data_IF_695587473611
#
_entry.id   IF_695587473611
#
_cell.length_a   1.000
_cell.length_b   1.000
_cell.length_c   1.000
_cell.angle_alpha   90.00
_cell.angle_beta   90.00
_cell.angle_gamma   90.00
#
_symmetry.space_group_name_H-M   'P 1'
#
loop_
_entity.id
_entity.type
_entity.pdbx_description
1 polymer ?
#
# COMPACT_ATOMS: atom_id res chain seq x y z
N UNK A 1 2.20 -26.38 -6.67
CA UNK A 1 3.73 -25.70 -6.52
C UNK A 1 5.08 -26.61 -6.41
N UNK A 2 5.83 -25.31 -6.36
CA UNK A 2 7.70 -26.39 -6.07
C UNK A 2 7.95 -25.54 -5.50
N UNK A 3 8.48 -26.20 -4.00
CA UNK A 3 9.14 -25.01 -2.99
C UNK A 3 10.82 -25.99 -2.81
N UNK A 4 11.47 -25.04 -3.04
CA UNK A 4 12.80 -25.88 -2.63
C UNK A 4 13.40 -25.10 -0.99
N UNK A 5 13.74 -26.03 -0.32
CA UNK A 5 14.44 -25.40 0.96
C UNK A 5 15.87 -25.43 1.07
N UNK A 6 16.35 -24.68 1.93
CA UNK A 6 17.85 -24.26 1.54
C UNK A 6 18.89 -26.11 1.90
N UNK A 7 18.38 -26.92 2.83
CA UNK A 7 19.31 -28.17 2.64
C UNK A 7 18.91 -28.97 1.24
N UNK A 8 17.78 -28.33 -0.23
CA UNK A 8 18.13 -29.03 -1.12
C UNK A 8 16.92 -29.89 -1.76
N UNK A 9 16.45 -30.01 -0.25
CA UNK A 9 14.77 -31.07 -0.51
C UNK A 9 13.66 -29.79 -1.43
N UNK A 10 12.89 -30.56 -2.26
CA UNK A 10 12.03 -29.95 -2.45
C UNK A 10 10.35 -30.46 -2.67
N UNK A 11 9.78 -29.82 -2.44
CA UNK A 11 8.61 -30.07 -1.96
C UNK A 11 7.31 -29.58 -3.22
N UNK A 12 6.61 -30.55 -3.91
CA UNK A 12 5.64 -30.44 -4.61
C UNK A 12 4.40 -30.70 -4.25
N UNK A 13 3.05 -29.69 -4.30
CA UNK A 13 2.11 -29.75 -3.08
C UNK A 13 1.19 -28.71 -3.73
N UNK A 14 0.17 -28.57 -3.16
CA UNK A 14 -1.14 -27.12 -3.11
C UNK A 14 -1.08 -26.60 -1.88
N UNK A 15 -0.62 -24.90 -2.30
CA UNK A 15 -0.54 -24.27 -1.00
C UNK A 15 -2.16 -24.03 -0.46
N UNK A 16 -1.73 -24.61 0.86
CA UNK A 16 -3.56 -23.99 1.48
C UNK A 16 -3.05 -23.17 2.86
N UNK A 17 -2.20 -23.00 3.17
CA UNK A 17 -2.08 -22.23 3.95
C UNK A 17 -0.83 -20.84 3.93
N UNK A 18 -0.25 -19.70 3.87
CA UNK A 18 0.50 -18.96 4.51
C UNK A 18 0.24 -18.01 5.34
N UNK A 19 1.59 -18.11 5.97
CA UNK A 19 1.43 -16.44 7.08
C UNK A 19 2.31 -15.15 6.51
N UNK A 20 2.47 -14.50 7.61
CA UNK A 20 3.64 -12.89 7.31
C UNK A 20 4.78 -13.41 7.69
N UNK A 21 5.45 -15.03 7.82
CA UNK A 21 6.90 -14.87 7.96
C UNK A 21 6.97 -16.22 6.95
N UNK A 22 5.91 -16.47 5.92
CA UNK A 22 6.33 -17.10 4.86
C UNK A 22 5.98 -18.88 5.56
N UNK A 23 5.26 -18.83 6.55
CA UNK A 23 5.20 -20.52 7.22
C UNK A 23 4.15 -21.52 6.05
N UNK A 24 4.80 -22.44 5.83
CA UNK A 24 3.60 -22.83 4.47
C UNK A 24 3.01 -23.85 4.82
N UNK A 25 1.46 -24.07 4.45
CA UNK A 25 0.79 -25.41 4.56
C UNK A 25 0.62 -26.35 3.25
N UNK A 26 1.22 -26.93 3.32
CA UNK A 26 1.30 -27.81 1.64
C UNK A 26 0.07 -29.25 1.92
N UNK A 27 -0.66 -29.46 0.81
CA UNK A 27 -1.40 -30.67 0.40
C UNK A 27 -0.91 -31.14 -0.08
N UNK A 28 -1.04 -32.79 -0.25
CA UNK A 28 -1.20 -33.50 -1.09
C UNK A 28 0.52 -33.28 -2.23
N UNK A 29 1.35 -33.43 -1.24
CA UNK A 29 2.84 -33.06 -1.07
C UNK A 29 3.75 -34.49 -1.94
N UNK A 30 4.71 -34.06 -2.68
CA UNK A 30 5.68 -35.38 -3.13
C UNK A 30 6.65 -34.26 -3.03
N UNK A 31 7.46 -35.21 -1.93
CA UNK A 31 8.66 -34.67 -1.17
C UNK A 31 10.02 -35.61 -1.84
N UNK A 32 10.64 -34.64 -2.57
CA UNK A 32 12.03 -35.28 -3.45
C UNK A 32 13.27 -34.95 -2.66
N UNK A 33 14.16 -35.89 -2.06
CA UNK A 33 15.26 -35.77 -1.24
C UNK A 33 16.50 -34.76 -1.93
N UNK A 34 17.18 -34.35 -1.44
CA UNK A 34 18.44 -32.97 -2.38
C UNK A 34 18.96 -34.10 -3.65
N UNK A 35 19.76 -35.45 -2.79
CA UNK A 35 20.23 -36.09 -4.01
C UNK A 35 19.30 -36.74 -5.28
N UNK A 36 17.40 -36.22 -5.53
CA UNK A 36 17.02 -36.50 -6.47
C UNK A 36 16.30 -38.12 -6.76
N UNK A 37 16.86 -38.89 -5.67
CA UNK A 37 16.81 -40.33 -5.59
C UNK A 37 15.85 -41.29 -4.91
N UNK A 38 14.74 -40.47 -4.21
CA UNK A 38 13.94 -40.65 -3.01
C UNK A 38 12.60 -39.38 -3.38
N UNK A 39 11.53 -40.06 -2.92
CA UNK A 39 10.32 -39.61 -3.30
C UNK A 39 9.42 -39.75 -2.09
N UNK A 40 9.29 -39.14 -1.10
CA UNK A 40 8.00 -39.64 -0.40
C UNK A 40 6.62 -38.82 -0.73
N UNK A 41 5.26 -39.46 -0.63
CA UNK A 41 4.32 -38.60 -1.03
C UNK A 41 3.66 -38.66 0.58
N UNK A 42 3.09 -37.80 0.76
CA UNK A 42 2.90 -36.94 2.20
C UNK A 42 1.40 -36.35 1.94
N UNK A 43 0.58 -36.83 2.47
CA UNK A 43 -0.73 -36.02 2.36
C UNK A 43 -0.96 -34.55 2.96
N UNK A 44 -0.21 -34.32 4.03
CA UNK A 44 -0.11 -32.55 4.23
C UNK A 44 1.63 -32.48 4.75
N UNK A 45 2.28 -31.40 4.56
CA UNK A 45 3.21 -30.84 5.38
C UNK A 45 2.95 -29.88 5.73
N UNK A 46 4.49 -29.49 6.49
CA UNK A 46 4.11 -27.44 7.42
C UNK A 46 5.75 -27.54 7.48
N UNK A 47 5.83 -26.70 6.69
CA UNK A 47 6.92 -25.83 6.43
C UNK A 47 7.28 -24.28 6.94
N UNK A 48 8.43 -24.22 7.68
CA UNK A 48 8.97 -23.21 8.51
C UNK A 48 9.63 -22.14 7.25
N UNK A 49 9.27 -20.74 6.99
CA UNK A 49 9.69 -19.80 6.46
C UNK A 49 11.16 -19.73 5.81
N UNK A 50 11.85 -19.80 7.21
CA UNK A 50 13.19 -19.36 7.78
C UNK A 50 13.98 -20.97 6.47
N UNK A 51 13.70 -21.69 6.53
CA UNK A 51 13.92 -22.34 5.73
C UNK A 51 14.15 -22.80 4.12
N UNK A 52 13.33 -21.97 3.89
CA UNK A 52 12.53 -21.58 2.51
C UNK A 52 13.69 -20.99 1.64
N UNK A 53 14.14 -21.40 0.27
CA UNK A 53 15.25 -21.40 -0.46
C UNK A 53 14.56 -19.96 -1.59
N UNK A 54 13.40 -20.77 -2.41
CA UNK A 54 12.47 -20.16 -3.24
C UNK A 54 11.65 -20.89 -3.36
N UNK A 55 10.67 -20.12 -3.66
CA UNK A 55 9.13 -21.07 -4.15
C UNK A 55 8.96 -20.93 -6.17
N UNK A 56 8.58 -22.04 -6.93
CA UNK A 56 8.00 -21.55 -8.25
C UNK A 56 6.59 -22.03 -8.55
N UNK A 57 6.11 -20.30 -8.56
CA UNK A 57 4.51 -20.20 -8.96
C UNK A 57 4.27 -20.19 -10.52
N UNK A 58 2.92 -20.67 -10.70
CA UNK A 58 2.66 -20.89 -12.14
C UNK A 58 2.40 -19.35 -12.79
N UNK A 59 2.61 -18.98 -13.73
CA UNK A 59 2.76 -17.30 -14.36
C UNK A 59 0.70 -16.92 -14.43
N UNK A 60 0.38 -18.07 -14.29
CA UNK A 60 -1.20 -17.56 -14.52
C UNK A 60 -1.68 -16.73 -12.72
N UNK A 61 -1.23 -17.13 -11.64
CA UNK A 61 -0.49 -16.59 -10.54
C UNK A 61 -0.43 -14.86 -10.70
N UNK A 62 0.18 -14.84 -11.41
CA UNK A 62 1.09 -13.20 -11.81
C UNK A 62 0.44 -12.49 -12.21
N UNK A 63 -0.46 -12.64 -12.87
CA UNK A 63 -1.78 -12.26 -13.94
C UNK A 63 -2.59 -12.21 -13.02
N UNK A 64 -3.37 -12.61 -12.13
CA UNK A 64 -4.18 -12.54 -11.48
C UNK A 64 -4.30 -11.64 -10.29
N UNK A 65 -2.57 -11.92 -9.56
CA UNK A 65 -2.33 -10.35 -8.69
C UNK A 65 -1.99 -9.18 -9.19
N UNK A 66 -0.91 -9.53 -10.82
CA UNK A 66 -1.56 -7.85 -10.99
C UNK A 66 -3.09 -7.20 -11.36
N UNK A 67 -4.21 -8.08 -12.18
CA UNK A 67 -5.55 -7.69 -11.63
C UNK A 67 -5.63 -7.29 -10.61
N UNK A 68 -5.75 -8.28 -9.46
CA UNK A 68 -6.42 -7.67 -8.44
C UNK A 68 -5.36 -6.39 -7.24
N UNK A 69 -4.42 -6.27 -7.64
CA UNK A 69 -3.89 -5.04 -7.64
C UNK A 69 -3.97 -3.70 -8.19
N UNK A 70 -4.74 -4.06 -9.40
CA UNK A 70 -5.36 -2.87 -10.27
C UNK A 70 -6.18 -2.76 -9.73
N UNK A 71 -7.26 -3.45 -9.15
CA UNK A 71 -9.03 -3.17 -8.67
C UNK A 71 -8.46 -2.58 -7.30
N UNK A 72 -7.98 -3.40 -6.74
CA UNK A 72 -7.68 -2.30 -5.10
C UNK A 72 -6.80 -0.83 -5.19
N UNK A 73 -6.51 -0.52 -6.32
CA UNK A 73 -5.84 1.03 -6.40
C UNK A 73 -7.27 1.86 -7.37
N UNK A 74 -7.69 0.81 -7.83
CA UNK A 74 -9.30 1.53 -8.29
C UNK A 74 -10.46 2.35 -7.63
N UNK A 75 -10.40 1.66 -6.15
CA UNK A 75 -11.21 2.27 -5.02
C UNK A 75 -10.76 3.01 -3.85
N UNK A 76 -9.16 3.25 -3.83
CA UNK A 76 -8.56 3.87 -3.66
C UNK A 76 -8.69 5.77 -4.41
N UNK A 77 -8.56 5.35 -5.36
CA UNK A 77 -8.62 6.62 -6.31
C UNK A 77 -10.17 7.16 -6.64
N UNK A 78 -11.06 6.49 -6.50
CA UNK A 78 -12.58 7.02 -5.94
C UNK A 78 -12.91 8.50 -4.57
N UNK A 79 -11.88 8.42 -4.20
CA UNK A 79 -12.39 9.18 -3.08
C UNK A 79 -12.40 10.55 -2.64
N UNK A 80 -11.35 10.80 -4.25
CA UNK A 80 -10.89 12.46 -4.75
C UNK A 80 -11.20 12.98 -6.07
N UNK A 81 -12.82 13.16 -6.58
CA UNK A 81 -12.93 13.82 -7.42
C UNK A 81 -14.69 13.25 -8.38
N UNK A 82 -15.56 13.50 -8.26
CA UNK A 82 -16.47 13.57 -9.20
C UNK A 82 -17.98 14.33 -8.63
N UNK A 83 -18.22 15.43 -8.21
CA UNK A 83 -18.09 16.11 -9.48
C UNK A 83 -19.97 16.65 -10.02
N UNK A 84 -20.42 17.92 -9.55
CA UNK A 84 -21.79 18.23 -10.14
C UNK A 84 -21.55 19.66 -9.90
N UNK A 85 -21.69 20.29 -11.24
CA UNK A 85 -22.28 21.47 -11.78
C UNK A 85 -23.68 21.59 -11.41
N UNK A 86 -23.87 23.12 -11.07
CA UNK A 86 -25.37 23.20 -11.05
C UNK A 86 -25.13 25.01 -10.44
N UNK A 87 -25.83 25.83 -11.60
CA UNK A 87 -25.59 27.10 -10.98
C UNK A 87 -25.06 28.30 -10.76
N UNK A 88 -24.33 29.37 -11.32
CA UNK A 88 -25.51 30.43 -12.23
C UNK A 88 -26.46 30.82 -11.06
N UNK A 89 -25.81 31.94 -10.35
CA UNK A 89 -26.82 32.60 -9.34
C UNK A 89 -25.75 34.23 -9.45
N UNK A 90 -26.09 35.07 -10.62
CA UNK A 90 -25.49 36.48 -10.23
C UNK A 90 -26.64 37.46 -9.04
N UNK A 91 -25.81 37.55 -8.58
CA UNK A 91 -26.93 39.23 -7.88
C UNK A 91 -26.77 39.66 -6.55
N UNK A 92 -26.43 40.56 -6.23
CA UNK A 92 -27.19 41.88 -5.08
C UNK A 92 -26.31 41.78 -4.01
N UNK A 93 -25.75 42.70 -3.40
CA UNK A 93 -25.53 43.69 -2.36
C UNK A 93 -23.83 44.08 -2.27
N UNK A 94 -23.50 45.28 -2.86
CA UNK A 94 -24.39 46.41 -2.50
C UNK A 94 -23.67 47.36 -1.86
N UNK A 95 -22.71 48.33 -2.20
CA UNK A 95 -22.09 49.34 -1.00
C UNK A 95 -20.74 50.20 -1.59
N UNK A 96 -21.23 51.10 -2.68
CA UNK A 96 -20.54 52.17 -3.03
C UNK A 96 -21.09 53.17 -1.79
N UNK A 97 -19.86 53.69 -1.89
CA UNK A 97 -19.16 55.39 -1.35
C UNK A 97 -17.69 55.34 -0.65
N UNK A 98 -17.22 56.01 -1.01
CA UNK A 98 -16.65 57.58 -1.39
C UNK A 98 -16.03 58.31 -0.23
N UNK A 99 -14.89 58.25 -1.39
CA UNK A 99 -14.22 59.96 -1.44
C UNK A 99 -13.99 60.66 -0.39
N UNK A 100 -12.89 60.74 0.71
CA UNK A 100 -12.69 61.66 1.33
C UNK A 100 -11.71 61.79 2.70
N UNK A 101 -11.05 62.54 3.16
CA UNK A 101 -10.57 62.99 4.09
C UNK A 101 -8.97 62.69 4.61
N UNK A 102 -8.26 64.19 4.32
CA UNK A 102 -7.13 64.86 3.87
C UNK A 102 -6.90 64.88 6.06
N UNK A 103 -5.89 65.47 6.19
CA UNK A 103 -4.74 65.42 7.18
C UNK A 103 -4.29 64.74 8.36
N UNK A 104 -3.14 64.56 8.50
CA UNK A 104 -1.95 65.81 8.90
C UNK A 104 -1.98 65.61 10.45
N UNK A 105 -0.11 65.70 10.76
CA UNK A 105 0.27 65.49 11.83
C UNK A 105 1.39 65.07 12.52
N UNK A 106 2.41 65.64 12.46
CA UNK A 106 3.82 65.98 12.67
C UNK A 106 3.80 65.87 14.59
N UNK A 107 5.02 64.75 15.30
CA UNK A 107 5.49 65.44 16.35
C UNK A 107 5.10 63.88 17.18
N UNK A 108 5.92 63.49 18.10
CA UNK A 108 7.42 63.62 18.05
C UNK A 108 7.96 63.72 19.99
N UNK A 109 8.79 63.29 20.15
CA UNK A 109 9.62 63.02 21.90
C UNK A 109 8.84 61.44 22.66
N UNK A 110 9.52 61.19 23.15
CA UNK A 110 10.81 60.93 23.60
C UNK A 110 10.66 60.53 24.94
N UNK A 111 12.07 59.70 25.27
CA UNK A 111 12.68 58.74 26.49
C UNK A 111 11.62 57.58 27.01
N UNK A 112 12.40 56.63 27.23
CA UNK A 112 13.70 56.18 27.85
C UNK A 112 13.70 55.61 28.93
N UNK A 113 14.80 54.62 29.27
CA UNK A 113 15.43 53.65 30.28
C UNK A 113 14.92 52.47 29.73
N UNK A 114 16.57 51.53 29.90
CA UNK A 114 17.06 50.92 30.74
C UNK A 114 16.67 49.68 31.90
N UNK A 115 17.40 48.33 31.68
CA UNK A 115 17.69 47.94 32.84
C UNK A 115 17.43 46.39 33.27
N UNK A 116 18.44 45.26 33.02
CA UNK A 116 18.70 43.99 33.35
C UNK A 116 18.56 43.39 32.44
#
# INVERSE_FOLDING_TARGET
>A
MLVELKNGETLNGHLVNCDTWMNLTLKEVVQTSPEGDKFVRLPEVYVKGNNIKYLRVPEEIIELATEAQKNQQGNFRGGRGGGQSRGDYGGRGGGDRGRGGRGGGRGGRGRGGRGQ
#
